data_IF_105648182725
#
_entry.id   IF_105648182725
#
_cell.length_a   1.000
_cell.length_b   1.000
_cell.length_c   1.000
_cell.angle_alpha   90.00
_cell.angle_beta   90.00
_cell.angle_gamma   90.00
#
_symmetry.space_group_name_H-M   'P 1'
#
loop_
_entity.id
_entity.type
_entity.pdbx_description
1 polymer ?
#
# COMPACT_ATOMS: atom_id res chain seq x y z
N UNK A 1 -2.52 15.70 2.94
CA UNK A 1 -1.93 15.51 2.04
C UNK A 1 -2.68 16.14 0.55
N UNK A 2 -1.98 16.43 -0.27
CA UNK A 2 -2.14 17.35 -1.43
C UNK A 2 -1.73 15.19 -2.29
N UNK A 3 -2.80 14.97 -3.18
CA UNK A 3 -2.61 13.57 -4.16
C UNK A 3 -2.92 13.65 -5.51
N UNK A 4 -2.21 12.71 -5.73
CA UNK A 4 -2.37 12.28 -7.46
C UNK A 4 -2.49 10.91 -7.89
N UNK A 5 -4.00 10.52 -8.23
CA UNK A 5 -3.84 8.80 -8.30
C UNK A 5 -4.51 9.03 -9.46
N UNK A 6 -4.33 7.53 -10.09
CA UNK A 6 -4.90 7.40 -11.69
C UNK A 6 -6.85 7.26 -11.65
N UNK A 7 -7.02 6.52 -10.28
CA UNK A 7 -8.50 6.33 -9.92
C UNK A 7 -9.11 7.42 -9.37
N UNK A 8 -11.03 7.79 -9.52
CA UNK A 8 -11.48 8.63 -8.69
C UNK A 8 -11.85 8.28 -7.26
N UNK A 9 -11.09 9.08 -6.22
CA UNK A 9 -11.23 8.88 -4.81
C UNK A 9 -12.80 8.90 -4.62
N UNK A 10 -13.32 7.88 -4.48
CA UNK A 10 -15.10 8.29 -3.67
C UNK A 10 -15.58 9.06 -2.89
N UNK A 11 -14.43 9.57 -1.84
CA UNK A 11 -14.49 10.16 -0.73
C UNK A 11 -14.62 11.72 -0.91
N UNK A 12 -13.43 11.95 -1.91
CA UNK A 12 -13.14 13.50 -2.59
C UNK A 12 -13.85 13.90 -4.17
N UNK A 13 -13.94 12.72 -4.51
CA UNK A 13 -14.96 13.42 -6.00
C UNK A 13 -14.33 13.24 -6.92
N UNK A 14 -12.80 13.13 -6.83
CA UNK A 14 -11.51 13.75 -7.73
C UNK A 14 -10.46 12.62 -7.86
N UNK A 15 -9.71 12.73 -8.62
CA UNK A 15 -8.28 12.13 -9.00
C UNK A 15 -7.31 12.98 -8.39
N UNK A 16 -7.39 13.95 -7.65
CA UNK A 16 -6.47 15.07 -7.76
C UNK A 16 -6.82 16.06 -6.54
N UNK A 17 -6.44 16.22 -5.60
CA UNK A 17 -6.47 17.17 -4.90
C UNK A 17 -5.62 17.88 -3.57
N UNK A 18 -5.23 19.55 -3.90
CA UNK A 18 -4.39 20.20 -3.24
C UNK A 18 -5.12 20.11 -1.69
N UNK A 19 -4.14 19.78 -0.71
CA UNK A 19 -3.84 19.63 0.98
C UNK A 19 -3.39 21.00 1.31
N UNK A 20 -3.35 20.75 2.62
CA UNK A 20 -2.24 21.88 3.00
C UNK A 20 -1.70 21.25 3.87
N UNK A 21 -1.26 20.08 4.01
CA UNK A 21 0.17 19.79 4.35
C UNK A 21 1.32 19.33 3.80
N UNK A 22 2.36 18.80 4.07
CA UNK A 22 3.50 19.06 3.58
C UNK A 22 4.34 17.58 2.96
N UNK A 23 2.96 16.71 2.90
CA UNK A 23 3.30 15.31 2.29
C UNK A 23 2.13 15.33 0.94
N UNK A 24 2.75 14.78 -0.07
CA UNK A 24 1.99 14.29 -1.65
C UNK A 24 2.15 13.04 -1.53
N UNK A 25 0.96 12.70 -1.77
CA UNK A 25 1.19 10.97 -1.81
C UNK A 25 0.79 10.96 -3.47
N UNK A 26 1.53 10.06 -4.49
CA UNK A 26 1.52 10.14 -5.83
C UNK A 26 1.05 8.47 -6.43
N UNK A 27 0.02 8.61 -6.63
CA UNK A 27 -0.01 6.72 -7.34
C UNK A 27 1.46 6.59 -8.28
N UNK A 28 2.33 5.45 -8.41
CA UNK A 28 3.19 5.78 -9.58
C UNK A 28 2.90 4.80 -10.33
N UNK A 29 3.46 4.97 -11.34
CA UNK A 29 3.11 3.91 -13.00
C UNK A 29 4.23 3.04 -13.50
N UNK A 30 4.47 1.62 -13.22
CA UNK A 30 5.27 0.94 -13.76
C UNK A 30 5.53 1.02 -15.49
N UNK A 31 4.07 1.24 -16.00
CA UNK A 31 3.40 0.38 -16.97
C UNK A 31 4.57 1.05 -18.13
N UNK A 32 4.84 2.58 -18.28
CA UNK A 32 5.91 3.56 -19.10
C UNK A 32 7.24 3.70 -18.24
N UNK A 33 7.88 3.08 -17.38
CA UNK A 33 9.02 3.49 -16.28
C UNK A 33 8.70 4.81 -15.86
N UNK A 34 7.80 5.70 -15.71
CA UNK A 34 7.66 6.78 -15.41
C UNK A 34 7.83 6.81 -14.04
N UNK A 35 7.82 6.02 -13.14
CA UNK A 35 7.46 5.71 -11.84
C UNK A 35 9.06 6.61 -11.20
N UNK A 36 10.03 6.01 -12.55
CA UNK A 36 11.54 6.29 -12.24
C UNK A 36 11.90 7.96 -12.22
N UNK A 37 10.77 8.70 -12.44
CA UNK A 37 11.24 10.65 -12.66
C UNK A 37 10.86 10.60 -10.86
N UNK A 38 10.33 9.77 -10.10
CA UNK A 38 9.84 10.42 -8.96
C UNK A 38 11.00 9.86 -8.05
N UNK A 39 11.08 11.19 -6.47
CA UNK A 39 11.92 10.99 -6.05
C UNK A 39 10.85 10.38 -4.22
N UNK A 40 10.80 9.54 -4.03
CA UNK A 40 10.04 9.32 -2.92
C UNK A 40 10.57 9.60 -1.63
N UNK A 41 9.90 9.79 -0.65
CA UNK A 41 10.66 10.03 0.57
C UNK A 41 10.27 8.76 1.64
N UNK A 42 8.72 7.92 1.22
CA UNK A 42 8.35 7.03 1.37
C UNK A 42 8.02 6.51 -0.15
N UNK A 43 7.91 5.40 -0.10
CA UNK A 43 7.76 4.22 -1.78
C UNK A 43 7.20 3.32 -0.72
N UNK A 44 5.94 2.70 -1.99
CA UNK A 44 5.27 1.69 -1.24
C UNK A 44 5.20 1.00 -2.41
N UNK A 45 5.36 -0.81 -2.51
CA UNK A 45 5.39 -1.59 -3.72
C UNK A 45 4.33 -2.87 -3.13
N UNK A 46 3.56 -2.77 -3.68
CA UNK A 46 2.35 -3.78 -3.32
C UNK A 46 2.91 -5.49 -4.06
N UNK A 47 2.90 -5.52 -5.27
CA UNK A 47 3.56 -6.71 -5.60
C UNK A 47 4.27 -6.31 -7.06
N UNK A 48 5.34 -6.95 -7.88
CA UNK A 48 5.94 -6.70 -9.27
C UNK A 48 5.30 -8.23 -9.70
N UNK A 49 5.09 -7.88 -11.02
CA UNK A 49 4.05 -9.07 -11.56
C UNK A 49 4.37 -8.63 -13.03
N UNK A 50 4.29 -10.30 -14.41
CA UNK A 50 4.64 -9.69 -15.64
C UNK A 50 3.88 -9.13 -16.08
N UNK A 51 2.99 -7.80 -15.70
CA UNK A 51 2.48 -6.89 -16.82
C UNK A 51 3.02 -5.63 -17.33
N UNK A 52 2.84 -5.73 -18.07
CA UNK A 52 3.34 -4.51 -19.02
C UNK A 52 4.80 -4.35 -19.22
N UNK A 53 5.18 -5.73 -19.86
CA UNK A 53 6.48 -6.36 -20.09
C UNK A 53 7.24 -5.86 -21.33
N UNK A 54 6.43 -5.13 -22.47
CA UNK A 54 6.55 -4.86 -23.58
C UNK A 54 7.53 -3.49 -23.08
N UNK A 55 7.28 -2.51 -22.14
CA UNK A 55 8.41 -1.77 -21.75
C UNK A 55 9.49 -1.52 -20.95
N UNK A 56 9.47 -2.92 -21.01
CA UNK A 56 11.52 -4.20 -20.00
C UNK A 56 11.34 -4.71 -21.09
N UNK A 57 10.65 -4.79 -22.64
CA UNK A 57 11.84 -6.09 -23.45
C UNK A 57 11.21 -7.39 -23.15
N UNK A 58 10.29 -7.63 -22.42
CA UNK A 58 9.50 -8.95 -21.90
C UNK A 58 10.42 -9.67 -21.54
N UNK A 59 11.97 -8.72 -20.60
CA UNK A 59 12.35 -9.07 -19.37
C UNK A 59 11.95 -8.98 -18.36
N UNK A 60 11.94 -9.77 -16.98
CA UNK A 60 11.23 -9.95 -15.71
C UNK A 60 12.43 -9.15 -14.81
N UNK A 61 13.61 -9.58 -15.49
CA UNK A 61 14.81 -9.05 -14.73
C UNK A 61 15.02 -7.30 -14.83
N UNK A 62 14.87 -7.02 -16.32
CA UNK A 62 14.83 -5.53 -16.17
C UNK A 62 13.19 -5.38 -15.43
N UNK A 63 12.52 -5.48 -15.32
CA UNK A 63 11.10 -4.87 -14.54
C UNK A 63 11.54 -4.96 -12.92
N UNK A 64 12.31 -5.82 -12.42
CA UNK A 64 12.87 -5.86 -10.67
C UNK A 64 13.62 -4.91 -10.83
N UNK A 65 14.89 -4.82 -11.70
CA UNK A 65 15.96 -3.69 -11.67
C UNK A 65 15.41 -2.26 -11.99
N UNK A 66 14.30 -2.26 -12.52
CA UNK A 66 13.72 -0.67 -12.63
C UNK A 66 12.90 -0.70 -10.87
N UNK A 67 12.42 -1.42 -10.43
CA UNK A 67 11.78 -1.13 -9.23
C UNK A 67 13.04 -0.94 -8.28
N UNK A 68 13.94 -1.74 -7.90
CA UNK A 68 15.39 -1.64 -7.47
C UNK A 68 16.04 -0.25 -7.41
N UNK A 69 16.05 0.51 -8.55
CA UNK A 69 16.34 1.73 -9.46
C UNK A 69 15.44 3.12 -8.50
N UNK A 70 14.21 2.43 -8.46
CA UNK A 70 13.17 3.35 -7.99
C UNK A 70 13.14 3.52 -6.56
N UNK A 71 13.40 2.49 -5.77
CA UNK A 71 13.72 2.02 -4.32
C UNK A 71 15.49 3.07 -3.94
N UNK A 72 15.98 2.96 -4.94
CA UNK A 72 17.40 3.40 -4.57
C UNK A 72 17.28 5.01 -4.98
N UNK A 73 16.40 5.88 -5.32
CA UNK A 73 15.82 7.28 -5.86
C UNK A 73 15.75 8.08 -4.39
N UNK A 74 14.67 7.03 -3.31
CA UNK A 74 14.76 7.28 -1.77
C UNK A 74 16.19 8.10 -1.29
N UNK A 75 15.75 9.19 -0.61
CA UNK A 75 17.21 9.62 0.63
C UNK A 75 17.39 8.51 1.81
N UNK A 76 18.89 8.73 2.10
CA UNK A 76 18.47 7.75 3.17
C UNK A 76 18.10 7.85 4.27
N UNK A 77 17.26 8.87 4.90
CA UNK A 77 16.26 8.42 5.53
C UNK A 77 14.76 8.02 5.28
N UNK A 78 14.59 7.75 3.93
CA UNK A 78 13.12 7.37 3.63
C UNK A 78 13.14 5.76 3.52
N UNK A 79 12.00 5.22 3.31
CA UNK A 79 11.88 3.88 3.93
C UNK A 79 10.86 3.18 2.52
N UNK A 80 11.47 2.46 2.18
CA UNK A 80 10.66 1.03 1.35
C UNK A 80 9.64 0.31 2.26
N UNK A 81 8.14 0.63 1.89
CA UNK A 81 7.58 -0.24 2.52
C UNK A 81 6.72 -1.00 1.70
N UNK A 82 7.43 -2.54 1.58
CA UNK A 82 7.02 -3.72 0.25
C UNK A 82 5.97 -4.77 1.23
N UNK A 83 5.29 -5.59 -0.20
CA UNK A 83 4.32 -6.54 0.28
C UNK A 83 5.32 -8.00 0.74
N UNK A 84 5.12 -8.40 1.86
CA UNK A 84 5.99 -9.58 2.13
C UNK A 84 5.55 -10.83 2.04
N UNK A 85 4.06 -10.80 1.25
CA UNK A 85 3.28 -12.17 0.83
C UNK A 85 3.73 -12.12 -0.75
N UNK A 86 4.48 -11.15 -1.42
CA UNK A 86 4.73 -11.14 -2.77
C UNK A 86 6.46 -11.67 -2.80
N UNK A 87 6.02 -13.16 -4.02
CA UNK A 87 7.39 -13.49 -4.33
C UNK A 87 8.39 -12.32 -5.04
N UNK A 88 7.81 -11.86 -5.98
CA UNK A 88 8.66 -10.80 -6.90
C UNK A 88 9.14 -10.04 -5.87
N UNK A 89 8.35 -9.28 -5.16
CA UNK A 89 8.93 -7.81 -3.81
C UNK A 89 9.97 -8.45 -3.28
N UNK A 90 9.73 -10.09 -2.78
CA UNK A 90 10.73 -10.39 -1.59
C UNK A 90 11.74 -10.61 -3.00
N UNK A 91 12.18 -11.28 -3.91
CA UNK A 91 13.06 -11.52 -5.02
C UNK A 91 14.57 -10.05 -4.93
N UNK A 92 13.23 -8.84 -4.70
CA UNK A 92 14.41 -7.74 -4.81
C UNK A 92 14.83 -7.12 -3.95
N UNK A 93 13.87 -7.66 -2.64
CA UNK A 93 14.49 -6.91 -1.21
C UNK A 93 15.87 -7.45 -0.68
N UNK A 94 16.76 -7.95 -1.13
CA UNK A 94 18.43 -7.92 -1.18
C UNK A 94 18.96 -7.54 -1.13
N UNK A 95 18.65 -6.80 -3.05
CA UNK A 95 18.86 -5.44 -3.51
C UNK A 95 19.02 -4.28 -3.01
N UNK A 96 17.81 -4.12 -2.26
CA UNK A 96 17.53 -2.76 -1.64
C UNK A 96 18.16 -2.14 -0.40
N UNK A 97 19.13 -0.90 -0.37
CA UNK A 97 19.76 -0.71 0.49
C UNK A 97 19.79 0.23 0.93
N UNK A 98 18.28 0.27 1.05
CA UNK A 98 17.48 1.31 2.05
C UNK A 98 16.46 0.46 2.83
N UNK A 99 16.13 1.61 3.64
CA UNK A 99 15.49 0.93 4.91
C UNK A 99 14.15 -0.06 4.52
N UNK A 100 13.95 -1.43 4.49
CA UNK A 100 12.60 -1.55 4.07
C UNK A 100 11.46 -2.38 5.66
N UNK A 101 10.76 -1.85 5.14
CA UNK A 101 9.06 -2.20 6.40
C UNK A 101 8.60 -3.01 5.56
N UNK A 102 8.40 -4.79 5.99
CA UNK A 102 7.49 -5.66 5.20
C UNK A 102 6.21 -5.40 5.79
N UNK A 103 4.93 -5.06 5.04
CA UNK A 103 4.08 -5.91 5.46
C UNK A 103 3.20 -6.80 5.20
N UNK A 104 2.49 -7.88 5.54
CA UNK A 104 2.03 -8.51 4.94
C UNK A 104 1.26 -9.78 6.10
N UNK A 105 0.87 -10.97 5.61
CA UNK A 105 0.39 -12.03 6.92
C UNK A 105 1.36 -13.11 7.12
N UNK A 106 2.48 -12.78 6.56
CA UNK A 106 3.97 -13.67 7.00
C UNK A 106 4.20 -13.13 8.48
N UNK A 107 5.06 -14.07 9.26
CA UNK A 107 5.51 -13.78 10.89
C UNK A 107 6.82 -12.77 10.61
N UNK A 108 6.97 -13.03 9.64
CA UNK A 108 8.31 -11.88 9.41
C UNK A 108 8.15 -10.56 9.10
N UNK A 109 6.97 -10.50 8.86
CA UNK A 109 6.53 -8.88 8.45
C UNK A 109 6.43 -7.95 9.88
N UNK A 110 6.74 -6.72 9.43
CA UNK A 110 6.90 -5.93 10.91
C UNK A 110 5.20 -5.59 10.55
N UNK A 111 4.47 -5.48 9.56
CA UNK A 111 3.46 -5.05 9.98
C UNK A 111 2.98 -6.29 9.59
N UNK A 112 2.25 -6.99 10.33
CA UNK A 112 1.18 -7.96 10.18
C UNK A 112 0.08 -7.97 10.27
N UNK A 113 -0.98 -8.58 9.49
CA UNK A 113 -2.59 -9.05 9.93
C UNK A 113 -2.54 -10.11 10.48
N UNK A 114 -3.49 -10.24 11.75
CA UNK A 114 -3.80 -11.43 12.26
C UNK A 114 -5.53 -11.53 12.60
N UNK A 115 -6.07 -12.51 12.80
CA UNK A 115 -7.44 -12.43 13.51
C UNK A 115 -8.10 -12.14 12.09
N UNK A 116 -7.83 -12.45 11.23
CA UNK A 116 -8.93 -11.87 9.57
C UNK A 116 -9.85 -12.77 9.49
N UNK A 117 -10.91 -11.60 9.43
CA UNK A 117 -12.39 -11.79 9.10
C UNK A 117 -13.20 -11.44 8.61
N UNK A 118 -13.65 -12.33 7.02
CA UNK A 118 -14.86 -11.22 6.39
C UNK A 118 -16.43 -11.38 7.68
N UNK A 119 -17.35 -10.35 7.42
CA UNK A 119 -17.91 -9.62 7.89
C UNK A 119 -19.17 -9.12 6.85
N UNK A 120 -20.35 -9.39 7.38
CA UNK A 120 -21.36 -9.04 6.72
C UNK A 120 -21.70 -7.69 6.10
N UNK A 121 -21.57 -7.82 4.74
CA UNK A 121 -21.98 -5.99 4.41
C UNK A 121 -20.70 -5.79 4.02
N UNK A 122 -19.80 -7.05 3.67
CA UNK A 122 -18.52 -6.85 2.70
C UNK A 122 -17.44 -6.11 3.36
N UNK A 123 -17.17 -6.25 4.75
CA UNK A 123 -16.50 -5.85 5.59
C UNK A 123 -15.44 -6.61 5.78
N UNK A 124 -13.89 -6.49 6.49
CA UNK A 124 -13.17 -6.47 6.87
C UNK A 124 -12.70 -7.20 8.21
N UNK A 125 -12.41 -7.38 8.93
CA UNK A 125 -11.76 -7.69 10.19
C UNK A 125 -10.88 -7.75 10.67
N UNK A 126 -9.64 -7.33 11.35
CA UNK A 126 -8.28 -7.96 11.62
C UNK A 126 -7.62 -7.14 13.36
N UNK A 127 -6.44 -7.47 13.11
CA UNK A 127 -5.54 -6.96 14.07
C UNK A 127 -4.59 -6.69 13.29
N UNK A 128 -4.02 -6.08 13.34
CA UNK A 128 -2.69 -5.14 13.02
C UNK A 128 -1.42 -5.31 14.44
N UNK A 129 -0.70 -6.10 14.43
CA UNK A 129 0.80 -6.24 15.18
C UNK A 129 1.88 -5.41 14.40
N UNK A 130 2.56 -4.66 15.00
CA UNK A 130 3.44 -3.87 14.59
C UNK A 130 4.80 -3.78 15.40
N UNK A 131 5.73 -3.41 14.73
CA UNK A 131 7.39 -3.52 15.33
C UNK A 131 7.83 -2.22 14.32
N UNK A 132 8.39 -1.37 15.02
CA UNK A 132 9.37 -0.09 14.79
C UNK A 132 9.87 0.00 16.24
N UNK A 133 10.80 -0.79 15.66
CA UNK A 133 12.16 -0.59 16.91
C UNK A 133 12.08 -1.22 18.06
N UNK A 134 10.00 -1.48 18.50
CA UNK A 134 9.93 -1.79 19.47
C UNK A 134 8.23 -2.60 19.42
N UNK A 135 7.93 -3.49 20.00
CA UNK A 135 6.32 -4.18 19.50
C UNK A 135 5.31 -2.82 19.94
N UNK A 136 4.80 -2.79 19.94
CA UNK A 136 3.70 -1.66 19.51
C UNK A 136 1.88 -2.39 20.09
N UNK A 137 1.45 -1.58 20.57
CA UNK A 137 0.29 -2.21 21.05
C UNK A 137 -0.71 -2.95 19.79
N UNK A 138 -1.32 -3.92 19.66
CA UNK A 138 -2.14 -4.29 18.90
C UNK A 138 -3.56 -3.17 18.29
N UNK A 139 -3.24 -3.10 16.80
CA UNK A 139 -4.47 -1.89 16.61
C UNK A 139 -6.12 -2.96 15.87
N UNK A 140 -7.07 -2.95 16.32
CA UNK A 140 -7.95 -3.59 15.58
C UNK A 140 -8.59 -2.45 14.36
N UNK A 141 -8.76 -3.19 13.59
CA UNK A 141 -9.29 -2.74 12.30
C UNK A 141 -10.70 -3.16 11.84
N UNK A 142 -11.21 -2.46 11.76
CA UNK A 142 -12.49 -2.57 10.59
C UNK A 142 -12.48 -2.17 8.99
N UNK A 143 -11.97 -2.77 8.20
CA UNK A 143 -12.03 -2.30 7.10
C UNK A 143 -13.15 -1.98 5.92
N UNK A 144 -13.74 -1.21 5.88
CA UNK A 144 -14.87 -1.23 5.19
C UNK A 144 -14.48 -1.45 3.06
N UNK A 145 -13.97 -2.42 2.85
CA UNK A 145 -13.81 -3.25 1.84
C UNK A 145 -13.49 -4.70 2.06
N UNK A 146 -14.00 -5.63 1.03
CA UNK A 146 -14.15 -7.08 0.56
C UNK A 146 -12.47 -7.32 0.67
N UNK A 147 -12.45 -8.65 0.97
CA UNK A 147 -10.84 -9.35 0.00
C UNK A 147 -9.53 -9.06 1.31
N UNK A 148 -8.87 -10.01 0.98
CA UNK A 148 -7.73 -10.53 1.66
C UNK A 148 -6.65 -9.57 1.08
N UNK A 149 -6.93 -8.85 -0.08
CA UNK A 149 -6.14 -8.35 -1.30
C UNK A 149 -6.25 -6.65 -0.34
N UNK A 150 -7.50 -6.44 -0.42
CA UNK A 150 -7.84 -5.03 0.47
C UNK A 150 -7.06 -4.56 1.70
N UNK A 151 -7.10 -6.33 3.03
CA UNK A 151 -6.51 -6.27 4.33
C UNK A 151 -4.79 -5.69 3.73
N UNK A 152 -4.18 -6.22 3.03
CA UNK A 152 -2.76 -6.24 2.54
C UNK A 152 -2.77 -4.92 2.20
N UNK A 153 -3.54 -3.95 1.40
CA UNK A 153 -3.53 -2.43 1.27
C UNK A 153 -3.64 -2.01 2.08
N UNK A 154 -4.65 -1.89 3.05
CA UNK A 154 -4.67 -1.55 4.38
C UNK A 154 -3.40 -1.66 5.38
N UNK A 155 -2.56 -2.74 5.07
CA UNK A 155 -1.10 -2.64 5.78
C UNK A 155 -0.40 -1.86 5.66
N UNK A 156 -0.33 -1.63 3.77
CA UNK A 156 0.77 -0.58 3.71
C UNK A 156 0.40 0.80 3.97
N UNK A 157 -1.02 1.25 3.78
CA UNK A 157 -0.99 2.33 4.52
C UNK A 157 -1.10 2.74 6.26
N UNK A 158 -1.95 1.35 7.09
CA UNK A 158 -1.58 1.37 8.03
C UNK A 158 0.67 1.24 8.32
N UNK A 159 1.22 1.11 8.04
CA UNK A 159 2.72 1.10 7.65
C UNK A 159 3.75 2.18 7.39
N UNK A 160 2.58 3.24 6.42
CA UNK A 160 3.01 4.45 6.10
C UNK A 160 2.81 5.23 7.54
N UNK A 161 1.48 5.15 8.03
CA UNK A 161 0.91 5.66 8.96
C UNK A 161 1.57 5.39 10.07
N UNK A 162 2.00 4.91 10.62
CA UNK A 162 3.22 4.34 11.59
C UNK A 162 4.38 4.79 11.40
N UNK A 163 4.96 5.22 10.53
CA UNK A 163 6.56 5.75 9.61
C UNK A 163 6.45 7.08 9.96
N UNK A 164 4.89 7.58 9.71
CA UNK A 164 4.54 9.27 10.15
C UNK A 164 4.18 9.42 11.51
N UNK A 165 3.84 8.78 12.77
CA UNK A 165 3.68 8.95 13.92
C UNK A 165 2.51 8.97 13.61
N UNK A 166 1.45 8.78 12.66
CA UNK A 166 -0.13 8.92 13.00
C UNK A 166 -0.69 7.87 13.89
N UNK A 167 -1.22 8.80 15.04
CA UNK A 167 -2.15 7.94 16.14
C UNK A 167 -2.99 6.51 15.37
N UNK A 168 -3.46 6.01 16.28
CA UNK A 168 -3.92 4.67 15.73
C UNK A 168 -5.47 5.14 15.52
N UNK A 169 -6.08 6.15 16.91
CA UNK A 169 -7.45 6.32 16.44
C UNK A 169 -7.95 7.28 15.02
N UNK A 170 -7.03 7.85 14.58
CA UNK A 170 -7.20 8.10 13.05
C UNK A 170 -7.00 7.25 11.97
N UNK A 171 -6.27 6.14 11.77
CA UNK A 171 -6.06 5.19 11.20
C UNK A 171 -6.96 4.36 10.96
N UNK A 172 -7.43 3.98 12.18
CA UNK A 172 -8.91 2.89 12.41
C UNK A 172 -9.91 3.68 11.47
N UNK A 173 -10.10 4.85 11.72
CA UNK A 173 -11.61 5.61 11.56
C UNK A 173 -11.20 5.96 10.09
N UNK A 174 -10.13 5.73 9.75
CA UNK A 174 -10.00 6.43 8.22
C UNK A 174 -9.98 5.20 7.20
N UNK A 175 -9.84 3.68 7.93
CA UNK A 175 -10.19 2.53 7.33
C UNK A 175 -11.35 2.19 7.53
N UNK A 176 -11.95 2.54 7.99
CA UNK A 176 -13.52 2.25 8.47
C UNK A 176 -14.59 3.09 7.65
N UNK A 177 -14.15 4.36 7.51
CA UNK A 177 -14.96 5.38 6.69
C UNK A 177 -14.24 4.89 5.25
N UNK A 178 -13.24 3.99 4.50
CA UNK A 178 -13.51 4.00 3.31
C UNK A 178 -14.05 3.88 2.60
N UNK A 179 -14.15 4.32 1.86
CA UNK A 179 -15.15 4.29 0.00
C UNK A 179 -15.10 3.75 -0.93
N UNK A 180 -13.42 3.45 -1.02
CA UNK A 180 -13.21 2.87 -1.90
C UNK A 180 -12.69 3.71 -3.41
N UNK A 181 -12.36 3.46 -4.25
CA UNK A 181 -11.84 4.05 -5.35
C UNK A 181 -12.74 3.73 -6.66
N UNK A 182 -13.22 4.78 -7.42
CA UNK A 182 -14.15 4.38 -8.61
C UNK A 182 -13.80 3.16 -9.87
N UNK A 183 -14.69 2.63 -9.90
CA UNK A 183 -14.05 2.00 -11.05
C UNK A 183 -13.65 0.55 -10.84
N UNK A 184 -13.12 0.52 -9.02
CA UNK A 184 -13.01 -1.20 -8.28
C UNK A 184 -14.08 -1.06 -7.23
N UNK A 185 -14.93 -2.26 -7.36
CA UNK A 185 -15.57 -2.77 -6.20
C UNK A 185 -16.92 -2.13 -6.69
N UNK A 186 -17.58 -1.25 -7.48
CA UNK A 186 -18.29 -0.74 -7.19
C UNK A 186 -20.44 -1.51 -6.86
N UNK A 187 -20.47 -1.15 -5.71
CA UNK A 187 -21.80 -1.87 -5.33
C UNK A 187 -22.63 -1.12 -6.22
N UNK A 188 -23.37 -1.70 -7.20
CA UNK A 188 -24.46 -0.82 -8.06
C UNK A 188 -26.28 -1.76 -7.18
N UNK A 189 -26.17 -2.22 -6.15
CA UNK A 189 -27.56 -2.53 -5.84
C UNK A 189 -27.21 -3.78 -5.34
N UNK A 190 -28.56 -4.39 -4.76
CA UNK A 190 -29.21 -6.03 -4.21
C UNK A 190 -29.65 -6.18 -5.35
N UNK A 191 -29.67 -7.53 -6.04
CA UNK A 191 -30.93 -7.85 -6.93
C UNK A 191 -32.06 -8.64 -5.43
N UNK A 192 -33.13 -8.32 -5.44
CA UNK A 192 -33.62 -9.35 -4.57
C UNK A 192 -34.27 -10.51 -5.74
N UNK A 193 -33.99 -11.94 -5.23
CA UNK A 193 -34.37 -12.62 -5.37
C UNK A 193 -35.72 -13.23 -5.07
#
# INVERSE_FOLDING_TARGET
>A
PTFVIGGRLNSAGANSRLGSGEYIVVEADESDASFLNLMPVLAVVTNIDGDHMDTYGHDFARLKAAFVDFLHRMPFYGAAIVCGDDPGVQSIVPMVSRRVIRYGFDASCEVRATNIQALPGGQMRFTVERRNGAVMPPLAITLNLPGEHNVKNALAAVAVATELEIPDAPIAAALAGFAGVGRRFQRYGEVKS
#
